data_IF_772587901764
#
_entry.id   IF_772587901764
#
_cell.length_a   1.000
_cell.length_b   1.000
_cell.length_c   1.000
_cell.angle_alpha   90.00
_cell.angle_beta   90.00
_cell.angle_gamma   90.00
#
_symmetry.space_group_name_H-M   'P 1'
#
loop_
_entity.id
_entity.type
_entity.pdbx_description
1 polymer ?
#
# COMPACT_ATOMS: atom_id res chain seq x y z
N UNK A 1 -7.89 -34.71 20.07
CA UNK A 1 -7.29 -34.37 18.92
C UNK A 1 -7.72 -32.67 19.02
N UNK A 2 -7.31 -31.85 18.87
CA UNK A 2 -7.71 -30.29 19.40
C UNK A 2 -7.49 -29.62 17.98
N UNK A 3 -8.03 -29.16 16.59
CA UNK A 3 -7.45 -28.49 15.75
C UNK A 3 -6.20 -27.35 15.90
N UNK A 4 -5.25 -27.33 15.56
CA UNK A 4 -4.32 -26.75 15.83
C UNK A 4 -5.02 -25.10 14.73
N UNK A 5 -4.48 -24.51 15.93
CA UNK A 5 -4.81 -23.18 15.86
C UNK A 5 -4.20 -22.53 14.68
N UNK A 6 -4.33 -22.25 13.10
CA UNK A 6 -4.10 -21.56 12.22
C UNK A 6 -2.83 -20.35 12.94
N UNK A 7 -1.75 -21.00 13.17
CA UNK A 7 -0.22 -19.89 13.83
C UNK A 7 -0.57 -18.98 12.45
N UNK A 8 -1.31 -17.24 12.57
CA UNK A 8 -1.04 -16.36 11.23
C UNK A 8 0.69 -16.65 11.04
N UNK A 9 1.46 -16.56 9.68
CA UNK A 9 2.39 -16.52 10.11
C UNK A 9 2.97 -15.27 10.47
N UNK A 10 4.62 -15.18 10.76
CA UNK A 10 4.89 -13.82 11.73
C UNK A 10 4.61 -12.78 10.19
N UNK A 11 4.36 -11.78 10.68
CA UNK A 11 4.36 -10.79 9.88
C UNK A 11 5.18 -10.50 8.94
N UNK A 12 5.57 -11.03 7.44
CA UNK A 12 6.32 -10.80 7.02
C UNK A 12 6.44 -9.56 6.26
N UNK A 13 7.45 -8.38 6.09
CA UNK A 13 7.22 -7.56 5.16
C UNK A 13 6.81 -7.77 3.93
N UNK A 14 5.58 -6.64 3.79
CA UNK A 14 4.81 -7.14 2.34
C UNK A 14 5.93 -6.19 1.15
N UNK A 15 6.40 -5.73 1.49
CA UNK A 15 7.07 -5.18 0.62
C UNK A 15 8.79 -5.02 0.22
N UNK A 16 8.81 -5.19 -1.06
CA UNK A 16 10.64 -5.64 -1.22
C UNK A 16 10.64 -4.47 -2.46
N UNK A 17 11.80 -3.79 -1.96
CA UNK A 17 12.39 -3.31 -2.92
C UNK A 17 13.71 -3.90 -3.85
N UNK A 18 13.81 -3.69 -5.18
CA UNK A 18 14.81 -4.14 -5.55
C UNK A 18 15.41 -3.24 -6.54
N UNK A 19 16.70 -3.08 -6.56
CA UNK A 19 17.37 -2.26 -7.33
C UNK A 19 18.81 -2.56 -8.35
N UNK A 20 19.27 -1.91 -8.68
CA UNK A 20 21.08 -1.54 -8.90
C UNK A 20 21.79 -0.16 -8.45
N UNK A 21 22.25 -1.07 -7.43
CA UNK A 21 23.28 -0.06 -6.84
C UNK A 21 25.09 -0.18 -6.55
N UNK A 22 25.42 1.02 -7.32
CA UNK A 22 27.00 0.57 -7.19
C UNK A 22 27.55 -0.58 -8.34
N UNK A 23 26.65 -0.76 -9.32
CA UNK A 23 26.98 -1.72 -10.63
C UNK A 23 26.29 -3.25 -9.66
N UNK A 24 25.50 -2.92 -8.33
CA UNK A 24 25.27 -4.86 -8.16
C UNK A 24 24.02 -5.11 -8.40
N UNK A 25 23.11 -6.03 -8.10
CA UNK A 25 21.74 -6.27 -7.98
C UNK A 25 21.54 -6.23 -5.96
N UNK A 26 20.57 -5.99 -5.84
CA UNK A 26 20.43 -5.23 -4.21
C UNK A 26 18.86 -5.88 -3.80
N UNK A 27 18.39 -6.09 -3.22
CA UNK A 27 17.22 -6.55 -2.49
C UNK A 27 16.75 -6.46 -1.33
N UNK A 28 16.00 -5.47 -0.47
CA UNK A 28 15.48 -5.39 0.60
C UNK A 28 14.38 -5.51 0.93
N UNK A 29 13.68 -6.14 1.86
CA UNK A 29 12.49 -6.03 2.43
C UNK A 29 11.56 -5.27 3.37
N UNK A 30 10.21 -4.81 3.13
CA UNK A 30 10.03 -3.32 3.69
C UNK A 30 8.74 -3.35 4.77
N UNK A 31 8.39 -3.45 5.69
CA UNK A 31 6.77 -3.42 6.68
C UNK A 31 6.00 -2.52 6.01
N UNK A 32 6.33 -1.08 5.75
CA UNK A 32 5.67 -0.59 5.15
C UNK A 32 5.71 0.35 3.60
N UNK A 33 5.18 0.93 3.05
CA UNK A 33 5.35 2.00 2.08
C UNK A 33 5.75 2.86 2.42
N UNK A 34 6.16 3.57 3.57
CA UNK A 34 7.14 4.36 3.83
C UNK A 34 8.24 3.79 3.64
N UNK A 35 8.84 2.92 4.87
CA UNK A 35 9.99 2.20 4.67
C UNK A 35 10.47 1.58 3.48
N UNK A 36 9.82 1.31 2.61
CA UNK A 36 10.10 0.85 1.24
C UNK A 36 10.62 2.13 0.24
N UNK A 37 9.78 3.42 0.12
CA UNK A 37 10.03 4.02 -0.58
C UNK A 37 11.18 4.86 0.36
N UNK A 38 11.59 4.99 1.48
CA UNK A 38 12.77 5.70 2.52
C UNK A 38 14.00 4.86 1.55
N UNK A 39 13.84 3.34 1.49
CA UNK A 39 15.37 2.64 0.90
C UNK A 39 15.69 3.02 -0.31
N UNK A 40 14.47 2.73 -1.47
CA UNK A 40 14.36 3.13 -2.62
C UNK A 40 15.14 4.38 -3.05
N UNK A 41 14.48 5.53 -1.98
CA UNK A 41 15.40 6.74 -2.24
C UNK A 41 16.75 6.90 -1.69
N UNK A 42 16.73 6.26 -0.75
CA UNK A 42 18.57 6.43 -0.07
C UNK A 42 19.56 5.66 -1.44
N UNK A 43 18.96 4.42 -1.20
CA UNK A 43 19.78 3.80 -2.87
C UNK A 43 20.08 4.83 -4.02
N UNK A 44 18.82 5.62 -4.62
CA UNK A 44 18.73 6.93 -6.07
C UNK A 44 20.02 7.84 -4.85
N UNK A 45 19.75 7.79 -4.15
CA UNK A 45 20.69 9.46 -3.42
C UNK A 45 22.51 8.40 -3.55
N UNK A 46 22.52 7.39 -2.98
CA UNK A 46 23.94 6.96 -3.27
C UNK A 46 24.73 6.69 -4.02
N UNK A 47 24.20 6.26 -5.55
CA UNK A 47 24.46 5.96 -6.76
C UNK A 47 23.70 7.37 -7.61
N UNK A 48 24.34 7.75 -7.97
CA UNK A 48 23.59 8.61 -9.42
C UNK A 48 23.36 7.96 -10.74
N UNK A 49 23.79 6.65 -10.48
CA UNK A 49 23.31 5.41 -11.69
C UNK A 49 22.42 4.51 -10.88
N UNK A 50 22.50 4.39 -9.69
CA UNK A 50 21.38 3.89 -9.34
C UNK A 50 19.56 3.62 -9.95
N UNK A 51 19.11 2.26 -10.41
CA UNK A 51 17.57 2.26 -10.12
C UNK A 51 17.55 1.60 -9.55
N UNK A 52 15.89 1.87 -8.88
CA UNK A 52 15.09 1.12 -7.99
C UNK A 52 13.87 1.04 -7.91
N UNK A 53 12.79 -0.14 -7.76
CA UNK A 53 11.29 0.03 -7.82
C UNK A 53 11.21 -0.59 -6.44
N UNK A 54 9.84 -0.36 -5.94
CA UNK A 54 9.15 -1.31 -4.92
C UNK A 54 8.34 -2.32 -5.65
N UNK A 55 7.69 -3.32 -4.93
CA UNK A 55 6.83 -3.85 -5.27
C UNK A 55 6.16 -4.63 -4.04
N UNK A 56 4.99 -5.14 -3.79
CA UNK A 56 3.75 -6.05 -3.05
C UNK A 56 4.51 -7.29 -3.63
N UNK A 57 5.13 -8.04 -2.33
CA UNK A 57 5.75 -9.21 -2.70
C UNK A 57 4.60 -10.18 -3.43
N UNK A 58 4.94 -11.24 -4.20
CA UNK A 58 4.15 -11.78 -5.33
C UNK A 58 3.50 -13.22 -4.48
N UNK A 59 4.03 -13.17 -3.81
CA UNK A 59 3.35 -14.61 -2.28
C UNK A 59 2.47 -13.78 -1.42
N UNK A 60 2.31 -12.67 -1.80
CA UNK A 60 1.28 -11.92 -0.82
C UNK A 60 -0.30 -12.57 -0.93
N UNK A 61 -0.90 -12.83 0.03
CA UNK A 61 -1.83 -13.63 0.10
C UNK A 61 -3.36 -12.94 -1.15
N UNK A 62 -3.06 -11.48 -1.32
CA UNK A 62 -4.13 -10.82 -1.91
C UNK A 62 -4.08 -9.50 -2.48
N UNK A 63 -4.64 -8.53 -3.08
CA UNK A 63 -4.73 -7.26 -3.36
C UNK A 63 -4.34 -6.12 -2.41
N UNK A 64 -3.50 -5.63 -1.23
CA UNK A 64 -3.43 -4.58 -0.31
C UNK A 64 -4.48 -3.37 -0.89
N UNK A 65 -4.76 -2.72 0.12
CA UNK A 65 -5.55 -1.76 0.18
C UNK A 65 -4.66 -0.92 1.39
N UNK A 66 -4.33 0.24 0.61
CA UNK A 66 -2.89 1.58 1.50
C UNK A 66 -3.78 2.65 1.16
N UNK A 67 -3.68 3.51 1.95
CA UNK A 67 -4.13 4.56 2.40
C UNK A 67 -3.46 5.57 2.43
N UNK A 68 -3.26 6.78 2.05
CA UNK A 68 -2.30 7.87 1.53
C UNK A 68 -2.59 9.09 1.32
N UNK A 69 -2.40 10.59 1.29
CA UNK A 69 -2.68 11.50 1.16
C UNK A 69 -1.39 12.78 1.02
N UNK A 70 -1.70 13.86 -0.12
CA UNK A 70 -0.84 14.71 -0.44
C UNK A 70 0.24 15.06 0.77
N UNK A 71 0.99 15.08 1.06
CA UNK A 71 2.27 16.04 2.09
C UNK A 71 1.64 17.03 1.74
N UNK A 72 2.00 17.99 3.08
CA UNK A 72 1.85 19.14 3.52
C UNK A 72 2.31 19.92 2.51
N UNK A 73 1.92 21.07 2.03
CA UNK A 73 2.37 21.95 0.81
C UNK A 73 2.71 21.76 -0.84
N UNK A 74 1.95 20.34 -0.74
CA UNK A 74 1.72 19.68 -2.31
C UNK A 74 0.43 20.12 -2.89
N UNK A 75 -0.44 19.93 -2.24
CA UNK A 75 -1.71 21.17 -2.43
C UNK A 75 -2.02 21.76 -1.56
N UNK A 76 -3.10 22.43 -2.10
CA UNK A 76 -3.93 23.42 -0.49
C UNK A 76 -4.61 22.56 -0.20
N UNK A 77 -5.07 22.83 1.13
CA UNK A 77 -5.22 22.31 2.57
C UNK A 77 -6.55 21.41 2.29
N UNK A 78 -7.57 22.37 1.52
CA UNK A 78 -8.52 22.23 1.51
C UNK A 78 -8.87 20.58 0.45
N UNK A 79 -7.67 20.56 -0.51
CA UNK A 79 -7.96 19.27 -1.49
C UNK A 79 -6.98 18.36 -1.04
N UNK A 80 -6.48 18.50 0.42
CA UNK A 80 -5.59 17.62 0.94
C UNK A 80 -6.48 15.85 1.72
N UNK A 81 -7.13 15.46 0.67
CA UNK A 81 -8.34 14.34 1.02
C UNK A 81 -6.95 12.88 1.17
N UNK A 82 -7.64 12.18 1.67
CA UNK A 82 -6.81 10.02 1.90
C UNK A 82 -7.57 10.07 0.53
N UNK A 83 -6.49 8.94 0.19
CA UNK A 83 -7.08 8.51 -1.02
C UNK A 83 -6.87 6.85 -0.79
N UNK A 84 -7.62 5.80 -0.91
CA UNK A 84 -7.06 4.45 -1.51
C UNK A 84 -6.58 3.77 -2.79
N UNK A 85 -5.46 2.79 -2.09
CA UNK A 85 -4.64 2.91 -3.46
C UNK A 85 -4.70 1.06 -3.53
N UNK A 86 -4.71 0.50 -4.44
CA UNK A 86 -4.57 -1.22 -4.71
C UNK A 86 -3.71 -1.67 -5.02
N UNK A 87 -2.86 -2.20 -4.55
CA UNK A 87 -1.63 -2.88 -4.81
C UNK A 87 -2.00 -4.19 -4.73
N UNK A 88 -1.29 -5.07 -6.31
CA UNK A 88 -2.00 -6.29 -6.47
C UNK A 88 -0.27 -6.55 -6.04
N UNK A 89 -0.11 -8.23 -5.80
CA UNK A 89 1.12 -8.98 -5.59
C UNK A 89 1.46 -9.03 -6.96
N UNK A 90 2.80 -8.70 -7.27
CA UNK A 90 3.89 -8.29 -8.11
C UNK A 90 3.89 -7.21 -8.65
N UNK A 91 3.07 -6.12 -8.28
CA UNK A 91 2.76 -4.62 -8.97
C UNK A 91 3.63 -3.68 -8.45
N UNK A 92 5.20 -3.49 -9.60
CA UNK A 92 5.95 -2.62 -8.84
C UNK A 92 5.65 -0.97 -9.34
N UNK A 93 6.12 -0.57 -8.17
CA UNK A 93 5.32 1.16 -8.31
C UNK A 93 7.16 1.69 -7.84
N UNK A 94 7.06 2.54 -9.00
CA UNK A 94 8.32 3.54 -9.04
C UNK A 94 7.54 4.81 -9.83
N UNK A 95 8.13 5.98 -8.80
CA UNK A 95 7.33 7.38 -9.81
C UNK A 95 6.28 7.72 -8.56
N UNK A 96 4.91 6.93 -9.95
CA UNK A 96 3.96 7.54 -9.40
C UNK A 96 2.74 6.69 -9.02
N UNK A 97 1.76 6.95 -8.33
CA UNK A 97 0.77 5.90 -7.78
C UNK A 97 -0.15 6.43 -8.06
N UNK A 98 -2.05 5.27 -8.97
CA UNK A 98 -2.66 6.21 -8.96
C UNK A 98 -4.20 5.36 -7.94
N UNK A 99 -4.75 6.42 -7.52
CA UNK A 99 -5.90 6.21 -6.68
C UNK A 99 -7.05 5.24 -6.99
N UNK A 100 -8.01 4.48 -6.43
CA UNK A 100 -8.81 4.03 -7.15
C UNK A 100 -10.14 5.06 -7.57
N UNK A 101 -10.09 6.58 -6.96
CA UNK A 101 -10.87 7.85 -7.75
C UNK A 101 -9.92 8.40 -9.24
N UNK A 102 -9.10 7.74 -9.53
CA UNK A 102 -8.07 8.37 -10.70
C UNK A 102 -6.75 9.75 -9.89
N UNK A 103 -7.14 9.73 -8.98
CA UNK A 103 -6.00 10.71 -8.61
C UNK A 103 -4.71 10.06 -8.55
N UNK A 104 -3.40 10.59 -9.61
CA UNK A 104 -2.44 10.43 -9.52
C UNK A 104 -1.23 10.98 -8.44
N UNK A 105 -0.76 10.70 -7.79
CA UNK A 105 -0.05 11.17 -6.89
C UNK A 105 1.87 10.43 -6.61
N UNK A 106 2.71 11.37 -6.96
CA UNK A 106 4.21 11.09 -6.96
C UNK A 106 4.37 10.24 -5.61
N UNK A 107 5.05 9.23 -5.63
CA UNK A 107 5.33 8.40 -4.44
C UNK A 107 5.80 9.38 -3.14
N UNK A 108 7.16 10.24 -3.61
CA UNK A 108 7.05 11.42 -2.48
C UNK A 108 6.95 12.19 -1.69
N UNK A 109 5.38 12.25 -2.88
CA UNK A 109 4.71 13.46 -1.64
C UNK A 109 2.98 12.50 -1.47
N UNK A 110 3.52 11.06 -1.10
CA UNK A 110 1.93 10.67 -0.19
C UNK A 110 2.63 10.62 1.02
N UNK A 111 1.87 11.12 1.95
CA UNK A 111 2.10 10.63 3.77
C UNK A 111 0.97 9.25 3.20
N UNK A 112 1.76 8.10 3.88
CA UNK A 112 1.12 7.09 4.26
C UNK A 112 0.35 6.91 5.42
N UNK A 113 -1.04 6.66 5.30
CA UNK A 113 -1.85 6.25 6.36
C UNK A 113 -1.71 5.21 7.24
N UNK A 114 -1.82 4.82 8.54
CA UNK A 114 -2.75 3.96 9.31
C UNK A 114 -3.99 3.33 8.49
N UNK A 115 -4.26 2.32 8.40
CA UNK A 115 -6.00 2.11 8.68
C UNK A 115 -6.76 2.56 9.43
N UNK A 116 -7.88 3.08 8.87
CA UNK A 116 -8.69 4.03 9.92
C UNK A 116 -8.02 5.65 10.11
N UNK A 117 -6.89 5.71 9.63
CA UNK A 117 -6.50 7.50 9.69
C UNK A 117 -6.69 8.04 8.80
N UNK A 118 -7.56 9.11 8.81
CA UNK A 118 -7.87 9.79 7.71
C UNK A 118 -9.25 9.72 6.63
N UNK A 119 -10.51 10.32 6.31
CA UNK A 119 -11.46 9.82 5.49
C UNK A 119 -10.82 10.11 4.38
N UNK A 120 -11.01 8.73 3.34
CA UNK A 120 -10.85 8.81 2.03
C UNK A 120 -12.01 9.83 1.28
N UNK A 121 -11.22 10.19 0.35
CA UNK A 121 -12.37 10.91 -0.59
C UNK A 121 -13.76 10.08 -0.82
N UNK A 122 -14.99 10.73 -1.17
CA UNK A 122 -16.06 9.96 -1.56
C UNK A 122 -15.90 9.16 -2.64
N UNK A 123 -14.93 9.02 -3.36
CA UNK A 123 -15.21 8.27 -4.70
C UNK A 123 -14.32 6.97 -4.39
N UNK A 124 -13.16 7.33 -3.33
CA UNK A 124 -12.86 6.28 -2.93
C UNK A 124 -13.41 5.18 -2.11
N UNK A 125 -13.93 5.92 -1.28
CA UNK A 125 -14.82 4.95 -0.16
C UNK A 125 -15.98 4.37 -0.56
N UNK A 126 -16.63 5.30 -2.03
CA UNK A 126 -17.61 3.77 -3.03
C UNK A 126 -16.99 3.42 -3.55
N UNK A 127 -15.88 2.99 -4.14
CA UNK A 127 -14.84 2.23 -4.96
C UNK A 127 -14.48 1.12 -4.50
N UNK A 128 -13.56 1.56 -3.12
CA UNK A 128 -13.36 0.61 -2.10
C UNK A 128 -14.50 -0.04 -1.32
N UNK A 129 -15.10 0.20 -1.18
CA UNK A 129 -16.11 -0.76 -0.63
C UNK A 129 -16.29 -2.27 -1.61
N UNK A 130 -17.01 -1.91 -2.81
CA UNK A 130 -17.18 -2.55 -3.82
C UNK A 130 -16.30 -4.00 -3.65
N UNK A 131 -15.15 -4.41 -3.38
CA UNK A 131 -14.36 -5.04 -3.54
C UNK A 131 -13.77 -5.48 -1.92
N UNK A 132 -14.35 -5.64 -0.71
CA UNK A 132 -14.23 -6.47 0.36
C UNK A 132 -14.71 -7.92 -0.31
N UNK A 133 -14.37 -9.14 -0.38
CA UNK A 133 -14.93 -10.08 -0.40
C UNK A 133 -15.91 -10.38 0.87
N UNK A 134 -17.18 -10.92 -0.12
CA UNK A 134 -18.37 -10.92 0.53
C UNK A 134 -17.80 -11.65 2.42
N UNK A 135 -18.08 -10.71 2.94
CA UNK A 135 -18.27 -11.09 4.54
C UNK A 135 -19.23 -12.03 4.72
N UNK A 136 -18.96 -13.83 3.98
CA UNK A 136 -19.83 -14.99 4.27
C UNK A 136 -19.39 -15.01 5.54
N UNK A 137 -21.12 -14.52 6.37
CA UNK A 137 -21.72 -15.35 7.46
C UNK A 137 -21.41 -14.29 8.49
N UNK A 138 -22.33 -12.80 8.40
CA UNK A 138 -23.32 -13.07 9.72
C UNK A 138 -24.44 -12.98 9.80
N UNK A 139 -24.72 -14.06 10.22
CA UNK A 139 -26.80 -14.27 10.46
C UNK A 139 -26.91 -13.02 10.90
N UNK A 140 -27.95 -12.65 9.56
CA UNK A 140 -29.20 -11.49 10.62
C UNK A 140 -30.14 -12.20 11.59
N UNK A 141 -30.09 -11.73 12.72
CA UNK A 141 -30.65 -12.13 13.93
C UNK A 141 -31.96 -11.19 13.62
N UNK A 142 -32.37 -10.58 12.28
CA UNK A 142 -33.53 -9.67 12.39
C UNK A 142 -34.74 -10.21 12.01
N UNK A 143 -35.01 -11.55 11.95
CA UNK A 143 -36.31 -11.58 11.30
C UNK A 143 -36.95 -12.73 12.12
N UNK A 144 -36.60 -12.03 13.57
CA UNK A 144 -38.17 -13.28 14.35
C UNK A 144 -38.34 -11.70 15.60
N UNK A 145 -39.36 -10.97 14.79
CA UNK A 145 -40.29 -10.43 15.35
C UNK A 145 -41.51 -10.47 15.15
#
# INVERSE_FOLDING_TARGET
MFPGAAVAPPALDPFVVVGRVNGYEETACAATPADALELMLDWLRADERAAAVWYLREDWPGTLTLIGRPVHGVVGESRRCAHLFRIRPGAALHGSVVACCGTELLLPEIEWLRPGAGMPCECCLVLGARTLPELEGYPDDRQNR
#
